data_IF_120474260513
#
_entry.id   IF_120474260513
#
_cell.length_a   1.000
_cell.length_b   1.000
_cell.length_c   1.000
_cell.angle_alpha   90.00
_cell.angle_beta   90.00
_cell.angle_gamma   90.00
#
_symmetry.space_group_name_H-M   'P 1'
#
loop_
_entity.id
_entity.type
_entity.pdbx_description
1 polymer ?
#
# COMPACT_ATOMS: atom_id res chain seq x y z
N UNK A 1 6.67 9.47 -2.42
CA UNK A 1 7.20 7.64 -1.62
C UNK A 1 7.70 6.76 -1.79
N UNK A 2 8.23 6.25 -2.03
CA UNK A 2 8.77 4.78 -2.91
C UNK A 2 8.85 3.70 -1.49
N UNK A 3 8.06 2.88 -1.44
CA UNK A 3 7.77 2.03 -0.03
C UNK A 3 8.19 0.29 -0.86
N UNK A 4 9.07 -0.22 0.14
CA UNK A 4 9.68 -1.74 -0.48
C UNK A 4 10.45 -2.44 0.73
N UNK A 5 10.33 -3.31 0.77
CA UNK A 5 10.93 -4.46 2.02
C UNK A 5 12.34 -3.75 2.46
N UNK A 6 12.25 -4.22 3.77
CA UNK A 6 13.78 -3.47 4.59
C UNK A 6 14.40 -4.47 5.35
N UNK A 7 15.94 -4.45 5.13
CA UNK A 7 16.46 -5.37 5.83
C UNK A 7 17.77 -5.04 6.38
N UNK A 8 18.06 -5.47 7.73
CA UNK A 8 19.66 -4.78 7.97
C UNK A 8 20.29 -4.73 6.64
N UNK A 9 21.45 -3.90 6.70
CA UNK A 9 22.48 -4.33 6.09
C UNK A 9 23.93 -5.00 6.48
N UNK A 10 23.95 -5.70 5.18
CA UNK A 10 24.91 -6.86 5.20
C UNK A 10 26.19 -6.63 5.14
N UNK A 11 26.78 -4.87 5.43
CA UNK A 11 28.09 -4.97 5.76
C UNK A 11 28.58 -4.72 7.10
N UNK A 12 29.38 -5.72 7.46
CA UNK A 12 29.83 -5.90 9.07
C UNK A 12 29.93 -4.89 10.06
N UNK A 13 29.37 -4.93 10.84
CA UNK A 13 29.39 -3.77 11.66
C UNK A 13 28.07 -2.84 11.59
N UNK A 14 27.89 -2.74 10.70
CA UNK A 14 26.68 -1.57 9.85
C UNK A 14 25.07 -2.47 11.10
N UNK A 15 24.57 -0.91 11.46
CA UNK A 15 23.14 -1.42 12.08
C UNK A 15 21.94 -0.37 10.97
N UNK A 16 22.13 -0.02 9.96
CA UNK A 16 21.58 0.70 8.98
C UNK A 16 20.66 -0.54 8.81
N UNK A 17 19.55 0.30 8.21
CA UNK A 17 18.35 -0.74 7.42
C UNK A 17 18.25 -0.10 6.19
N UNK A 18 18.46 -1.03 5.34
CA UNK A 18 18.51 -1.12 3.64
C UNK A 18 17.37 -1.52 2.79
N UNK A 19 16.53 -0.76 1.89
CA UNK A 19 15.70 -1.29 1.06
C UNK A 19 15.97 -2.64 0.09
N UNK A 20 15.22 -3.75 0.88
CA UNK A 20 15.10 -4.92 -0.75
C UNK A 20 14.25 -4.77 -1.53
N UNK A 21 14.29 -4.58 -2.57
CA UNK A 21 13.59 -4.79 -3.49
C UNK A 21 13.56 -6.29 -4.11
N UNK A 22 13.96 -7.18 -3.79
CA UNK A 22 13.99 -8.81 -4.53
C UNK A 22 14.20 -8.82 -5.78
N UNK A 23 14.62 -10.04 -6.57
CA UNK A 23 14.28 -10.20 -8.58
C UNK A 23 12.80 -10.55 -8.27
N UNK A 24 11.91 -11.28 -7.99
CA UNK A 24 10.56 -11.18 -8.40
C UNK A 24 10.44 -13.01 -8.44
N UNK A 25 10.99 -13.40 -8.39
CA UNK A 25 11.42 -15.09 -8.18
C UNK A 25 10.33 -15.44 -7.05
N UNK A 26 10.15 -16.59 -6.90
CA UNK A 26 9.68 -17.24 -5.59
C UNK A 26 10.40 -17.16 -4.11
N UNK A 27 11.53 -17.85 -4.45
CA UNK A 27 12.68 -17.61 -3.25
C UNK A 27 13.27 -15.61 -2.81
N UNK A 28 12.58 -14.97 -3.55
CA UNK A 28 12.92 -13.80 -3.62
C UNK A 28 11.90 -12.49 -4.26
N UNK A 29 10.69 -12.40 -4.07
CA UNK A 29 9.55 -12.29 -3.95
C UNK A 29 9.65 -10.40 -3.95
N UNK A 30 9.53 -9.57 -5.09
CA UNK A 30 9.74 -8.69 -5.16
C UNK A 30 8.44 -7.36 -4.75
N UNK A 31 8.29 -7.00 -3.90
CA UNK A 31 6.87 -5.61 -3.52
C UNK A 31 7.51 -4.14 -3.15
N UNK A 32 6.73 -3.22 -4.12
CA UNK A 32 7.21 -2.73 -4.03
C UNK A 32 5.81 -1.01 -4.16
N UNK A 33 5.61 -0.49 -3.35
CA UNK A 33 4.60 0.90 -3.04
C UNK A 33 4.91 2.25 -3.40
N UNK A 34 4.10 3.34 -4.10
CA UNK A 34 4.54 4.17 -3.86
C UNK A 34 3.47 5.00 -3.47
N UNK A 35 3.38 6.05 -3.00
CA UNK A 35 2.32 7.18 -2.27
C UNK A 35 2.76 8.55 -2.42
N UNK A 36 1.98 9.68 -1.91
CA UNK A 36 2.56 11.03 -1.39
C UNK A 36 2.40 11.54 -0.77
N UNK A 37 2.79 12.06 0.54
CA UNK A 37 2.42 12.72 1.87
C UNK A 37 1.49 13.34 1.65
N UNK A 38 1.29 14.12 0.52
CA UNK A 38 -0.23 14.77 0.43
C UNK A 38 -1.28 14.13 0.41
N UNK A 39 -1.41 13.06 -0.28
CA UNK A 39 -2.88 11.76 -0.67
C UNK A 39 -2.77 11.06 0.89
N UNK A 40 -1.74 11.03 1.98
CA UNK A 40 -1.75 10.85 3.03
C UNK A 40 -2.73 11.59 4.12
N UNK A 41 -2.41 12.67 3.98
CA UNK A 41 -2.82 13.76 4.49
C UNK A 41 -3.79 14.21 4.39
N UNK A 42 -4.59 14.12 3.51
CA UNK A 42 -5.58 14.22 2.75
C UNK A 42 -6.77 13.08 3.36
N UNK A 43 -6.15 11.72 3.42
CA UNK A 43 -6.91 11.37 3.23
C UNK A 43 -7.12 10.74 5.21
N UNK A 44 -6.24 11.01 5.81
CA UNK A 44 -6.17 11.12 7.42
C UNK A 44 -7.71 12.23 7.78
N UNK A 45 -7.34 13.49 6.74
CA UNK A 45 -8.21 14.65 6.80
C UNK A 45 -9.86 14.43 6.80
N UNK A 46 -10.14 13.33 6.20
CA UNK A 46 -11.56 12.32 5.46
C UNK A 46 -11.18 11.83 6.98
N UNK A 47 -10.53 10.30 7.24
CA UNK A 47 -10.77 9.73 8.15
C UNK A 47 -11.07 10.63 9.39
N UNK A 48 -10.82 11.68 9.52
CA UNK A 48 -10.74 12.11 11.19
C UNK A 48 -12.22 12.76 11.50
N UNK A 49 -12.85 12.86 10.11
CA UNK A 49 -14.09 13.86 10.25
C UNK A 49 -15.54 12.58 10.98
N UNK A 50 -15.91 12.81 11.71
CA UNK A 50 -17.45 12.13 12.44
C UNK A 50 -18.52 11.91 11.60
N UNK A 51 -18.51 13.26 10.89
CA UNK A 51 -19.52 13.46 9.40
C UNK A 51 -19.25 12.33 8.28
N UNK A 52 -18.13 12.25 8.52
CA UNK A 52 -17.64 11.16 6.88
C UNK A 52 -18.13 9.37 7.41
N UNK A 53 -18.17 8.64 6.47
CA UNK A 53 -17.73 7.35 6.34
C UNK A 53 -16.95 7.51 5.06
N UNK A 54 -15.45 6.58 5.52
CA UNK A 54 -14.45 6.62 4.64
C UNK A 54 -14.73 4.66 4.43
N UNK A 55 -14.07 4.96 3.24
CA UNK A 55 -14.17 3.79 2.22
C UNK A 55 -12.93 3.17 1.59
N UNK A 56 -12.40 2.41 1.73
CA UNK A 56 -11.09 2.01 1.11
C UNK A 56 -11.29 1.20 0.12
N UNK A 57 -11.17 2.12 -1.11
CA UNK A 57 -11.45 0.88 -2.51
C UNK A 57 -9.86 0.07 -2.63
N UNK A 58 -9.82 -1.17 -2.54
CA UNK A 58 -8.60 -1.95 -3.04
C UNK A 58 -8.80 -2.65 -4.12
N UNK A 59 -8.35 -1.89 -5.49
CA UNK A 59 -8.32 -2.93 -6.47
C UNK A 59 -7.22 -3.35 -7.01
N UNK A 60 -7.21 -4.77 -7.48
CA UNK A 60 -5.99 -5.22 -8.36
C UNK A 60 -6.61 -5.49 -9.91
N UNK A 61 -5.38 -4.91 -10.58
CA UNK A 61 -5.53 -5.22 -11.64
C UNK A 61 -5.23 -6.53 -12.51
N UNK A 62 -5.30 -6.95 -13.18
CA UNK A 62 -5.25 -8.63 -13.59
C UNK A 62 -3.57 -8.82 -14.43
N UNK A 63 -3.13 -9.40 -14.06
CA UNK A 63 -1.40 -9.45 -14.37
C UNK A 63 -1.57 -9.59 -15.74
N UNK A 64 -2.66 -9.91 -16.46
CA UNK A 64 -2.30 -9.77 -18.00
C UNK A 64 -2.10 -8.24 -18.79
N UNK A 65 -2.80 -7.18 -17.86
CA UNK A 65 -2.77 -5.86 -18.41
C UNK A 65 -0.61 -5.43 -18.35
N UNK A 66 -0.09 -5.69 -17.66
CA UNK A 66 0.86 -4.87 -17.83
C UNK A 66 2.29 -5.82 -16.73
N UNK A 67 3.14 -6.61 -17.89
CA UNK A 67 4.09 -7.19 -17.82
C UNK A 67 4.19 -8.49 -16.10
N UNK A 68 3.00 -9.08 -16.31
CA UNK A 68 2.89 -10.38 -15.66
C UNK A 68 3.00 -9.99 -13.88
N UNK A 69 3.11 -8.95 -13.65
CA UNK A 69 3.07 -9.03 -12.31
C UNK A 69 1.75 -8.17 -11.48
N UNK A 70 1.47 -8.09 -10.38
CA UNK A 70 -0.06 -8.02 -9.84
C UNK A 70 -0.12 -6.33 -9.40
N UNK A 71 -0.82 -5.49 -9.84
CA UNK A 71 -0.61 -4.70 -9.39
C UNK A 71 -1.64 -4.06 -8.69
N UNK A 72 -1.67 -3.58 -7.57
CA UNK A 72 -3.09 -2.95 -6.26
C UNK A 72 -2.86 -1.69 -6.39
N UNK A 73 -4.43 -1.18 -6.62
CA UNK A 73 -4.32 0.52 -6.64
C UNK A 73 -5.24 0.75 -5.26
N UNK A 74 -4.87 1.93 -4.57
CA UNK A 74 -5.37 1.81 -3.13
C UNK A 74 -6.25 3.34 -3.44
N UNK A 75 -7.42 3.61 -2.80
CA UNK A 75 -7.83 5.07 -3.11
C UNK A 75 -8.95 4.79 -2.53
N UNK A 76 -9.64 5.83 -1.90
CA UNK A 76 -10.62 6.32 -1.09
C UNK A 76 -11.68 7.22 -1.83
N UNK A 77 -12.98 7.00 -1.37
CA UNK A 77 -13.98 8.47 -1.90
C UNK A 77 -14.00 9.51 -1.01
N UNK A 78 -13.89 10.55 -1.63
CA UNK A 78 -14.33 12.14 -0.80
C UNK A 78 -16.06 12.50 -0.62
N UNK A 79 -16.19 13.00 -0.53
CA UNK A 79 -17.50 13.94 -0.20
C UNK A 79 -18.33 14.64 -1.33
N UNK A 80 -17.64 14.27 -2.58
CA UNK A 80 -18.07 14.51 -3.68
C UNK A 80 -18.45 13.13 -4.64
N UNK A 81 -18.55 11.83 -3.65
CA UNK A 81 -18.06 10.60 -4.29
C UNK A 81 -16.72 10.59 -5.06
N UNK A 82 -15.75 11.38 -5.27
CA UNK A 82 -14.93 10.76 -6.26
C UNK A 82 -13.39 10.46 -5.84
N UNK A 83 -13.48 9.53 -6.63
CA UNK A 83 -12.00 8.24 -6.32
C UNK A 83 -11.34 9.20 -5.99
N UNK A 84 -10.50 9.35 -4.88
CA UNK A 84 -8.97 9.56 -4.67
C UNK A 84 -8.33 8.46 -4.47
N UNK A 85 -6.72 8.56 -5.01
CA UNK A 85 -5.44 7.77 -5.19
C UNK A 85 -5.01 8.00 -3.96
N UNK A 86 -5.12 6.75 -3.30
CA UNK A 86 -3.69 6.72 -2.01
C UNK A 86 -2.78 6.23 -2.00
N UNK A 87 -2.32 4.78 -2.94
CA UNK A 87 -1.32 4.49 -3.14
C UNK A 87 -1.46 3.50 -4.31
N UNK A 88 -0.19 3.17 -4.66
CA UNK A 88 -0.02 1.96 -5.87
C UNK A 88 0.93 1.41 -5.66
N UNK A 89 0.62 -0.49 -5.80
CA UNK A 89 1.85 -1.48 -5.30
C UNK A 89 1.47 -2.11 -6.59
N UNK A 90 3.09 -2.51 -6.24
CA UNK A 90 3.19 -3.60 -7.49
C UNK A 90 4.12 -4.73 -6.61
N UNK A 91 3.73 -5.85 -7.09
CA UNK A 91 4.22 -7.39 -6.32
C UNK A 91 4.26 -8.25 -6.90
N UNK A 92 5.14 -9.04 -7.18
CA UNK A 92 5.78 -10.39 -8.00
C UNK A 92 4.81 -11.33 -7.90
N UNK A 93 4.41 -11.73 -6.90
CA UNK A 93 3.26 -12.69 -6.83
C UNK A 93 1.88 -12.42 -6.49
N UNK A 94 0.99 -12.92 -7.04
CA UNK A 94 -0.86 -13.13 -6.72
C UNK A 94 -1.11 -13.62 -5.26
N UNK A 95 -0.69 -13.12 -4.25
CA UNK A 95 -0.82 -13.87 -3.15
C UNK A 95 -1.73 -13.33 -2.06
N UNK A 96 -2.51 -13.53 -0.95
CA UNK A 96 -2.55 -13.02 0.20
C UNK A 96 -2.09 -12.48 0.97
N UNK A 97 -0.44 -12.83 1.00
CA UNK A 97 0.77 -12.02 1.40
C UNK A 97 1.24 -10.72 0.94
N UNK A 98 0.83 -10.55 -0.22
CA UNK A 98 1.23 -8.91 -0.80
C UNK A 98 -0.17 -8.22 -0.73
N UNK A 99 -1.51 -8.75 -0.30
CA UNK A 99 -2.29 -7.20 -0.17
C UNK A 99 -2.06 -6.79 1.32
N UNK A 100 -1.39 -8.29 1.85
CA UNK A 100 -1.16 -8.17 3.47
C UNK A 100 -0.28 -7.37 4.06
N UNK A 101 0.69 -7.28 2.98
CA UNK A 101 2.21 -6.19 3.18
C UNK A 101 1.88 -4.39 2.46
N UNK A 102 0.79 -4.94 1.70
CA UNK A 102 -0.01 -3.17 0.90
C UNK A 102 -0.47 -2.36 2.54
N UNK A 103 -1.60 -3.70 2.74
CA UNK A 103 -2.09 -2.61 3.87
C UNK A 103 -1.10 -2.61 5.54
N UNK A 104 0.20 -3.16 5.59
CA UNK A 104 0.51 -3.00 6.36
C UNK A 104 1.76 -1.69 6.11
N UNK A 105 1.82 -1.53 5.20
CA UNK A 105 2.58 -0.28 4.80
C UNK A 105 1.85 0.66 4.68
N UNK A 106 0.90 0.82 4.48
CA UNK A 106 0.02 2.09 4.19
C UNK A 106 -0.51 2.36 5.97
N UNK A 107 -0.80 1.55 6.98
CA UNK A 107 -0.73 1.88 8.19
C UNK A 107 0.47 2.26 8.81
N UNK A 108 1.79 1.86 8.22
CA UNK A 108 3.25 2.07 9.03
C UNK A 108 3.40 3.68 8.75
N UNK A 109 2.86 3.90 7.26
CA UNK A 109 3.23 5.47 6.97
C UNK A 109 2.13 6.45 7.59
N UNK A 110 1.19 6.39 7.67
CA UNK A 110 -0.14 7.15 8.31
C UNK A 110 0.61 7.50 10.04
N UNK A 111 0.75 6.57 10.38
CA UNK A 111 1.17 6.35 12.27
C UNK A 111 3.18 7.21 11.64
N UNK A 112 3.85 7.04 10.55
CA UNK A 112 4.92 7.65 10.82
C UNK A 112 5.25 8.88 10.13
N UNK A 113 4.41 9.07 9.73
CA UNK A 113 4.26 10.86 8.82
C UNK A 113 3.08 11.79 9.61
N UNK A 114 1.84 11.10 9.88
CA UNK A 114 0.78 11.94 10.61
C UNK A 114 0.79 11.60 12.05
N UNK A 115 1.10 10.33 12.84
CA UNK A 115 0.84 9.90 14.29
C UNK A 115 -0.65 9.83 14.42
N UNK A 116 -1.23 9.28 13.51
CA UNK A 116 -2.93 8.86 12.85
C UNK A 116 -2.71 7.29 12.86
N UNK A 117 -3.75 6.61 13.48
CA UNK A 117 -3.80 5.23 13.04
C UNK A 117 -4.59 5.00 11.64
N UNK A 118 -3.94 4.19 10.58
CA UNK A 118 -4.83 4.00 9.31
C UNK A 118 -6.37 2.74 9.61
N UNK A 119 -7.05 3.22 9.65
CA UNK A 119 -8.88 2.69 10.31
C UNK A 119 -9.79 3.57 9.24
N UNK A 120 -9.62 2.83 8.33
CA UNK A 120 -11.18 2.87 7.53
C UNK A 120 -12.03 2.07 8.07
N UNK A 121 -13.32 2.85 8.15
CA UNK A 121 -14.43 2.14 8.88
C UNK A 121 -14.81 1.15 7.73
N UNK A 122 -14.87 0.86 6.27
CA UNK A 122 -14.88 0.15 5.25
C UNK A 122 -14.33 -0.19 4.34
N UNK A 123 -13.72 -1.60 3.86
CA UNK A 123 -12.88 -1.59 2.58
C UNK A 123 -13.57 -2.63 1.68
N UNK A 124 -13.91 -1.77 0.57
CA UNK A 124 -14.25 -2.02 -0.75
C UNK A 124 -13.24 -2.83 -1.51
N UNK A 125 -13.31 -4.30 -2.07
CA UNK A 125 -12.31 -5.08 -2.89
C UNK A 125 -13.06 -5.71 -3.67
N UNK A 126 -12.81 -6.01 -5.15
CA UNK A 126 -13.28 -7.36 -5.84
C UNK A 126 -13.55 -8.41 -4.84
N UNK A 127 -14.21 -9.20 -5.91
CA UNK A 127 -14.54 -10.86 -5.21
C UNK A 127 -12.85 -11.18 -6.09
N UNK A 128 -12.33 -11.07 -5.41
CA UNK A 128 -10.96 -11.83 -5.98
C UNK A 128 -10.83 -14.00 -5.05
N UNK A 129 -10.77 -14.45 -6.28
CA UNK A 129 -10.37 -15.93 -5.55
C UNK A 129 -8.96 -15.96 -5.17
N UNK A 130 -8.03 -14.78 -4.86
CA UNK A 130 -6.75 -15.59 -4.63
C UNK A 130 -6.63 -15.76 -3.16
#
# INVERSE_FOLDING_TARGET
MILCDTQPDARPGSTSIVSRLGDGSEAFPFRVGMTCIRQIRDYISVQNRSDFTTILHVDSTPSRAIHGYSVFAFGYSDQSCHFVPLAYFCTSQKRKLGIGWCLRYIKRVCVDICDVPFAPQYVMMDADKA
#
